data_IF_096661529194
#
_entry.id   IF_096661529194
#
_cell.length_a   1.000
_cell.length_b   1.000
_cell.length_c   1.000
_cell.angle_alpha   90.00
_cell.angle_beta   90.00
_cell.angle_gamma   90.00
#
_symmetry.space_group_name_H-M   'P 1'
#
loop_
_entity.id
_entity.type
_entity.pdbx_description
1 polymer ?
#
# COMPACT_ATOMS: atom_id res chain seq x y z
N UNK A 1 -11.66 11.24 -4.54
CA UNK A 1 -10.82 11.07 -3.53
C UNK A 1 -9.11 11.43 -4.34
N UNK A 2 -8.57 12.23 -3.59
CA UNK A 2 -6.91 11.99 -4.43
C UNK A 2 -6.25 11.18 -3.41
N UNK A 3 -5.12 11.09 -4.30
CA UNK A 3 -4.04 10.36 -3.74
C UNK A 3 -3.77 10.12 -2.47
N UNK A 4 -3.79 11.16 -1.44
CA UNK A 4 -3.18 11.36 -0.30
C UNK A 4 -4.64 10.96 0.55
N UNK A 5 -5.73 11.19 0.28
CA UNK A 5 -7.21 10.58 1.13
C UNK A 5 -7.54 9.29 0.49
N UNK A 6 -7.00 9.08 -0.88
CA UNK A 6 -7.05 7.06 -0.84
C UNK A 6 -6.41 6.63 0.13
N UNK A 7 -4.59 7.00 0.42
CA UNK A 7 -3.73 6.48 0.82
C UNK A 7 -4.46 6.52 2.20
N UNK A 8 -4.57 7.61 2.86
CA UNK A 8 -5.25 7.87 4.05
C UNK A 8 -6.60 6.98 4.40
N UNK A 9 -7.31 6.57 3.63
CA UNK A 9 -8.41 5.91 3.69
C UNK A 9 -8.04 4.02 3.66
N UNK A 10 -6.89 4.05 2.83
CA UNK A 10 -6.64 2.66 2.67
C UNK A 10 -5.83 2.27 3.99
N UNK A 11 -5.06 3.47 4.67
CA UNK A 11 -3.90 3.22 5.82
C UNK A 11 -4.97 2.65 6.74
N UNK A 12 -6.43 3.03 7.02
CA UNK A 12 -7.23 2.73 8.03
C UNK A 12 -8.09 1.43 8.22
N UNK A 13 -8.31 0.89 6.71
CA UNK A 13 -9.41 0.40 6.28
C UNK A 13 -8.33 -1.24 6.37
N UNK A 14 -7.60 -1.07 5.22
CA UNK A 14 -6.93 -2.67 5.15
C UNK A 14 -6.09 -3.15 6.18
N UNK A 15 -6.45 -4.57 6.67
CA UNK A 15 -6.17 -5.22 7.28
C UNK A 15 -4.57 -5.84 7.34
N UNK A 16 -4.10 -6.19 6.19
CA UNK A 16 -3.32 -6.97 5.72
C UNK A 16 -2.20 -5.99 5.61
N UNK A 17 -2.19 -4.21 5.79
CA UNK A 17 -0.89 -3.31 5.88
C UNK A 17 -0.11 -3.66 6.58
N UNK A 18 -0.39 -4.15 8.71
CA UNK A 18 0.57 -4.62 9.14
C UNK A 18 1.70 -5.45 8.56
N UNK A 19 0.76 -6.82 8.33
CA UNK A 19 1.33 -8.07 7.41
C UNK A 19 2.65 -7.72 6.70
N UNK A 20 1.65 -6.77 5.42
CA UNK A 20 3.28 -5.97 4.63
C UNK A 20 3.88 -5.44 4.85
N UNK A 21 4.00 -4.70 5.92
CA UNK A 21 5.23 -4.10 6.70
C UNK A 21 5.91 -4.95 7.07
N UNK A 22 5.46 -5.98 8.09
CA UNK A 22 6.43 -6.82 8.83
C UNK A 22 7.05 -7.54 7.47
N UNK A 23 6.14 -8.22 6.59
CA UNK A 23 6.81 -8.83 5.32
C UNK A 23 8.28 -8.33 4.75
N UNK A 24 7.78 -6.79 4.47
CA UNK A 24 8.44 -5.97 3.70
C UNK A 24 9.92 -5.82 4.49
N UNK A 25 9.51 -5.34 5.97
CA UNK A 25 11.02 -4.83 6.76
C UNK A 25 11.50 -6.30 6.88
N UNK A 26 11.17 -7.63 6.56
CA UNK A 26 12.33 -8.78 6.62
C UNK A 26 13.13 -8.52 5.24
N UNK A 27 12.15 -8.83 4.53
CA UNK A 27 12.58 -8.42 2.80
C UNK A 27 13.87 -7.16 2.89
N UNK A 28 13.63 -6.40 3.02
CA UNK A 28 14.66 -5.41 3.28
C UNK A 28 15.97 -5.79 4.54
N UNK A 29 15.57 -6.20 5.38
CA UNK A 29 16.96 -6.34 6.37
C UNK A 29 17.56 -7.69 6.13
N UNK A 30 17.23 -8.62 5.30
CA UNK A 30 17.69 -9.79 4.42
C UNK A 30 18.64 -9.09 3.51
N UNK A 31 18.42 -7.66 2.21
CA UNK A 31 18.99 -7.75 1.59
C UNK A 31 19.65 -6.52 2.15
N UNK A 32 19.50 -5.84 3.44
CA UNK A 32 20.96 -5.53 3.82
C UNK A 32 21.57 -5.98 5.08
N UNK A 33 21.58 -7.11 5.12
CA UNK A 33 22.55 -8.49 5.37
C UNK A 33 23.95 -8.42 4.70
N UNK A 34 23.36 -8.66 2.99
CA UNK A 34 24.06 -9.17 2.07
C UNK A 34 25.21 -8.22 1.59
N UNK A 35 24.87 -6.37 2.40
CA UNK A 35 25.58 -5.34 2.24
C UNK A 35 26.88 -5.02 2.71
N UNK A 36 28.31 -4.83 2.50
CA UNK A 36 29.30 -4.59 2.59
C UNK A 36 29.01 -3.57 4.28
N UNK A 37 29.72 -4.49 5.26
CA UNK A 37 29.37 -3.90 6.61
C UNK A 37 29.23 -2.26 7.15
N UNK A 38 30.14 -1.61 6.08
CA UNK A 38 30.12 -0.11 6.04
C UNK A 38 29.03 0.40 5.36
N UNK A 39 28.66 -0.08 4.39
CA UNK A 39 27.44 0.15 3.60
C UNK A 39 26.11 0.00 4.21
N UNK A 40 25.95 -0.94 5.18
CA UNK A 40 24.63 -1.12 5.46
C UNK A 40 23.94 -0.32 6.05
N UNK A 41 22.27 0.23 6.06
CA UNK A 41 21.31 0.94 6.37
C UNK A 41 21.30 0.94 7.19
N UNK A 42 21.12 2.25 8.38
CA UNK A 42 20.27 1.95 9.53
C UNK A 42 18.60 1.63 9.27
N UNK A 43 18.42 1.31 10.33
CA UNK A 43 16.72 1.52 10.80
C UNK A 43 16.05 2.25 10.22
N UNK A 44 16.25 3.88 10.49
CA UNK A 44 15.63 4.76 10.04
C UNK A 44 15.28 4.93 8.36
N UNK A 45 16.20 4.23 7.50
CA UNK A 45 16.89 4.12 6.05
C UNK A 45 15.93 2.63 5.47
N UNK A 46 16.10 1.90 6.32
CA UNK A 46 15.20 0.17 6.24
C UNK A 46 13.43 0.91 6.46
N UNK A 47 13.18 1.59 7.16
CA UNK A 47 11.69 1.99 7.36
C UNK A 47 11.06 2.91 6.20
N UNK A 48 12.06 3.82 6.43
CA UNK A 48 11.61 4.62 4.70
C UNK A 48 11.53 3.82 3.39
N UNK A 49 12.18 2.67 2.97
CA UNK A 49 12.43 1.97 1.85
C UNK A 49 10.75 1.10 2.13
N UNK A 50 10.59 0.72 3.00
CA UNK A 50 9.35 0.09 3.40
C UNK A 50 8.21 0.56 3.69
N UNK A 51 8.20 2.07 3.46
CA UNK A 51 7.12 3.09 3.88
C UNK A 51 6.64 3.48 2.30
N UNK A 52 8.30 3.51 1.11
CA UNK A 52 8.10 3.77 -0.05
C UNK A 52 7.58 2.69 -0.93
N UNK A 53 7.92 1.12 -0.43
CA UNK A 53 6.96 -0.06 -0.85
C UNK A 53 5.61 -0.12 -1.09
N UNK A 54 5.19 0.43 0.18
CA UNK A 54 3.50 0.74 0.50
C UNK A 54 3.11 1.61 -0.33
N UNK A 55 3.70 2.77 -0.11
CA UNK A 55 3.41 4.02 -0.97
C UNK A 55 3.01 3.73 -2.64
N UNK A 56 3.97 2.63 -3.13
CA UNK A 56 3.78 2.61 -4.51
C UNK A 56 3.10 1.47 -4.72
N UNK A 57 2.62 0.30 -4.38
CA UNK A 57 1.88 -0.73 -3.86
C UNK A 57 0.08 0.50 -4.16
N UNK A 58 0.19 1.24 -2.88
CA UNK A 58 -0.99 1.72 -3.25
C UNK A 58 -1.59 2.83 -4.46
N UNK A 59 0.04 3.28 -4.77
CA UNK A 59 -0.45 4.22 -6.28
C UNK A 59 -0.48 3.22 -7.24
N UNK A 60 0.39 2.09 -7.68
CA UNK A 60 -0.40 1.71 -8.48
C UNK A 60 -2.04 1.02 -8.71
N UNK A 61 -2.44 0.41 -7.07
CA UNK A 61 -3.91 0.46 -6.63
C UNK A 61 -4.72 1.55 -6.96
N UNK A 62 -4.66 2.38 -6.90
CA UNK A 62 -5.36 3.87 -6.69
C UNK A 62 -4.99 4.49 -8.17
N UNK A 63 -4.46 4.05 -9.07
CA UNK A 63 -4.38 4.40 -10.69
C UNK A 63 -4.96 3.38 -11.44
N UNK A 64 -5.41 2.07 -11.15
CA UNK A 64 -6.33 1.17 -11.02
C UNK A 64 -8.04 1.15 -10.99
N UNK A 65 -7.76 2.10 -10.09
CA UNK A 65 -9.28 2.34 -9.80
C UNK A 65 -9.58 3.31 -9.95
N UNK A 66 -8.90 4.76 -10.12
CA UNK A 66 -9.19 5.89 -10.24
C UNK A 66 -9.90 6.15 -11.56
N UNK A 67 -9.71 5.25 -12.85
CA UNK A 67 -10.40 5.55 -14.77
C UNK A 67 -11.77 4.80 -13.98
N UNK A 68 -12.05 4.01 -13.18
CA UNK A 68 -13.05 3.13 -12.91
C UNK A 68 -14.57 4.06 -12.07
N UNK A 69 -13.93 5.01 -11.20
CA UNK A 69 -14.67 5.88 -10.43
C UNK A 69 -15.18 6.83 -10.79
N UNK A 70 -16.54 6.59 -11.83
CA UNK A 70 -17.37 8.06 -12.30
C UNK A 70 -17.39 9.32 -11.13
N UNK A 71 -16.35 9.65 -11.27
CA UNK A 71 -16.12 11.05 -10.29
C UNK A 71 -16.29 12.26 -10.95
N UNK A 72 -17.75 12.25 -11.41
CA UNK A 72 -18.12 13.42 -11.89
C UNK A 72 -19.22 14.05 -11.43
N UNK A 73 -19.44 13.48 -10.06
CA UNK A 73 -20.55 14.24 -9.48
C UNK A 73 -20.22 15.15 -8.46
N UNK A 74 -21.40 16.01 -7.68
CA UNK A 74 -20.49 16.62 -6.60
C UNK A 74 -20.37 16.22 -5.38
N UNK A 75 -20.13 15.22 -5.18
CA UNK A 75 -19.67 13.76 -3.78
C UNK A 75 -18.32 13.31 -4.30
N UNK A 76 -17.31 13.46 -4.65
CA UNK A 76 -15.91 12.66 -5.19
C UNK A 76 -15.96 12.03 -4.40
N UNK A 77 -16.10 12.29 -3.09
CA UNK A 77 -15.43 11.38 -2.07
C UNK A 77 -16.45 10.19 -1.27
N UNK A 78 -17.68 10.20 -1.69
CA UNK A 78 -18.85 9.35 -1.82
C UNK A 78 -18.78 8.83 -3.11
N UNK A 79 -18.17 8.84 -4.14
CA UNK A 79 -18.27 7.83 -5.18
C UNK A 79 -17.15 6.80 -4.89
N UNK A 80 -15.68 7.24 -4.45
CA UNK A 80 -15.27 6.14 -4.38
C UNK A 80 -15.09 5.52 -2.81
N UNK A 81 -15.75 6.18 -1.71
CA UNK A 81 -16.58 5.02 -0.81
C UNK A 81 -17.00 4.14 -1.55
N UNK A 82 -18.29 4.73 -2.32
CA UNK A 82 -19.42 3.78 -2.71
C UNK A 82 -18.92 2.83 -3.71
N UNK A 83 -18.02 2.95 -4.49
CA UNK A 83 -17.11 1.95 -5.62
C UNK A 83 -16.73 1.02 -4.69
N UNK A 84 -16.15 1.32 -3.25
CA UNK A 84 -14.94 0.60 -2.88
C UNK A 84 -15.70 -0.36 -2.34
N UNK A 85 -16.90 -0.07 -1.33
CA UNK A 85 -17.66 -0.96 -0.77
C UNK A 85 -18.76 -1.63 -1.59
N UNK A 86 -19.05 -1.69 -2.81
CA UNK A 86 -20.02 -2.31 -3.55
C UNK A 86 -19.08 -3.14 -4.13
N UNK A 87 -17.79 -2.93 -4.80
CA UNK A 87 -17.15 -3.80 -5.45
C UNK A 87 -15.85 -4.91 -4.37
N UNK A 88 -16.03 -4.49 -3.09
CA UNK A 88 -15.73 -5.44 -1.88
C UNK A 88 -14.25 -5.16 -2.06
N UNK A 89 -13.53 -4.11 -2.13
CA UNK A 89 -12.29 -3.98 -2.79
C UNK A 89 -11.17 -3.66 -2.03
N UNK A 90 -11.84 -3.52 -0.51
CA UNK A 90 -10.92 -3.98 0.64
C UNK A 90 -10.56 -5.11 0.90
N UNK A 91 -11.40 -6.19 1.18
CA UNK A 91 -11.19 -7.43 1.16
C UNK A 91 -10.76 -7.99 -0.17
N UNK A 92 -10.74 -7.78 -1.22
CA UNK A 92 -9.82 -8.44 -2.70
C UNK A 92 -8.50 -7.89 -2.48
N UNK A 93 -8.73 -6.69 -1.90
CA UNK A 93 -6.89 -6.23 -1.50
C UNK A 93 -6.06 -6.83 -0.22
N UNK A 94 -7.20 -7.22 0.33
CA UNK A 94 -6.54 -7.82 1.58
C UNK A 94 -5.99 -9.43 1.59
N UNK A 95 -6.67 -9.69 0.82
CA UNK A 95 -6.38 -11.33 0.15
C UNK A 95 -5.44 -11.04 -0.68
N UNK A 96 -5.35 -10.12 -1.61
CA UNK A 96 -4.01 -10.20 -2.42
C UNK A 96 -2.60 -9.53 -1.77
N UNK A 97 -3.07 -8.63 -0.59
CA UNK A 97 -1.86 -8.40 0.10
C UNK A 97 -0.83 -9.43 0.66
N UNK A 98 -1.86 -10.28 1.54
CA UNK A 98 -1.80 -11.20 2.27
C UNK A 98 -0.99 -12.59 1.43
N UNK A 99 -1.12 -12.32 0.18
CA UNK A 99 -0.18 -13.50 -0.80
C UNK A 99 0.99 -12.87 -1.34
N UNK A 100 1.50 -11.82 -0.71
CA UNK A 100 2.61 -11.18 -1.67
C UNK A 100 3.74 -12.29 -0.90
N UNK A 101 4.00 -12.64 -1.32
CA UNK A 101 5.83 -12.65 -1.01
C UNK A 101 7.14 -12.39 -1.99
N UNK A 102 7.90 -11.58 -0.50
CA UNK A 102 8.91 -10.82 -1.10
C UNK A 102 10.50 -11.68 -1.62
N UNK A 103 10.64 -12.06 -2.77
CA UNK A 103 12.00 -12.27 -3.28
C UNK A 103 13.25 -11.05 -3.66
#
# INVERSE_FOLDING_TARGET
>A
MNFTEFMEYMDNHLQSRETFVVNATEYQNVKNRRRAPAKRWKEEKIQRAVNNMWTDLLKTIYSRIKPLVKASSSEPKKEWINYIEANEILDSLDESIYEIEFE
#
